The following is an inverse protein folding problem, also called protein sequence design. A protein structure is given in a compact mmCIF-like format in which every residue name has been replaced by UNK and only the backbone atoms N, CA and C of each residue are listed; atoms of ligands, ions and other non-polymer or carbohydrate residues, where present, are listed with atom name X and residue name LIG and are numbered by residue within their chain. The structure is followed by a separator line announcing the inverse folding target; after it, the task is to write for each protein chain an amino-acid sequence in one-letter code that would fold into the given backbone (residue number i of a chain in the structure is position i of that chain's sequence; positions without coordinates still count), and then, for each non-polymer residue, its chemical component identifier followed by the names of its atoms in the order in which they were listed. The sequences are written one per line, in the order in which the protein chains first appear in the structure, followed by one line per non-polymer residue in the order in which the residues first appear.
data_IF_479345221351
#
_entry.id   IF_479345221351
#
_cell.length_a   1.000
_cell.length_b   1.000
_cell.length_c   1.000
_cell.angle_alpha   90.00
_cell.angle_beta   90.00
_cell.angle_gamma   90.00
#
_symmetry.space_group_name_H-M   'P 1'
#
loop_
_entity.id
_entity.type
_entity.pdbx_description
1 polymer ?
#
# COMPACT_ATOMS: atom_id res chain seq x y z
N UNK A 1 10.68 34.01 -15.73
CA UNK A 1 9.72 34.93 -14.97
C UNK A 1 9.41 33.00 -13.87
N UNK A 2 9.38 32.19 -14.34
CA UNK A 2 9.39 30.81 -13.09
C UNK A 2 10.19 30.59 -12.10
N UNK A 3 11.89 31.35 -12.57
CA UNK A 3 12.71 30.74 -11.77
C UNK A 3 13.41 32.01 -10.68
N UNK A 4 12.52 33.27 -11.25
CA UNK A 4 11.99 34.42 -10.41
C UNK A 4 11.44 34.19 -8.98
N UNK A 5 9.83 33.77 -9.17
CA UNK A 5 9.39 33.28 -8.61
C UNK A 5 9.51 32.24 -7.70
N UNK A 6 10.48 30.87 -7.99
CA UNK A 6 10.64 29.75 -6.97
C UNK A 6 11.43 30.97 -6.25
N UNK A 7 13.20 31.67 -6.13
CA UNK A 7 13.53 32.43 -5.60
C UNK A 7 12.82 33.48 -4.30
N UNK A 8 11.71 34.00 -4.82
CA UNK A 8 10.65 34.84 -4.71
C UNK A 8 10.43 33.91 -3.24
N UNK A 9 9.49 32.92 -3.74
CA UNK A 9 9.03 32.15 -2.37
C UNK A 9 9.85 31.33 -1.87
N UNK A 10 11.00 31.03 -1.92
CA UNK A 10 12.12 30.09 -1.09
C UNK A 10 12.74 31.55 0.03
N UNK A 11 12.88 32.72 -0.68
CA UNK A 11 13.06 33.80 0.27
C UNK A 11 12.20 34.26 1.17
N UNK A 12 10.70 33.73 1.08
CA UNK A 12 9.55 34.40 2.35
C UNK A 12 9.09 33.41 2.72
N UNK A 13 9.40 31.74 2.25
CA UNK A 13 8.97 30.73 3.25
C UNK A 13 10.08 30.09 4.15
N UNK A 14 10.85 30.28 3.98
CA UNK A 14 12.03 29.87 4.89
C UNK A 14 11.93 30.48 6.24
N UNK A 15 11.80 31.37 6.44
CA UNK A 15 11.61 32.67 7.40
C UNK A 15 10.28 32.20 8.53
N UNK A 16 9.20 31.85 7.64
CA UNK A 16 7.91 31.58 8.06
C UNK A 16 7.87 30.03 8.50
N UNK A 17 8.75 29.41 8.06
CA UNK A 17 9.33 27.98 8.80
C UNK A 17 9.75 27.80 10.15
N UNK A 18 9.83 29.14 10.42
CA UNK A 18 10.84 29.11 12.13
C UNK A 18 9.84 29.71 12.62
N UNK A 19 8.59 30.30 12.70
CA UNK A 19 7.59 31.29 13.51
C UNK A 19 6.53 30.04 13.92
N UNK A 20 6.41 29.32 15.06
CA UNK A 20 5.60 28.40 15.39
C UNK A 20 3.80 28.98 16.08
N UNK A 21 3.97 30.40 15.55
CA UNK A 21 2.75 30.88 15.90
C UNK A 21 2.12 31.70 14.51
N UNK A 22 2.52 31.63 13.55
CA UNK A 22 1.51 31.86 12.63
C UNK A 22 0.68 30.98 11.87
N UNK A 23 -0.31 31.81 11.98
CA UNK A 23 -1.75 30.53 11.37
C UNK A 23 -1.36 30.19 9.91
N UNK A 24 -1.62 29.14 10.03
CA UNK A 24 -0.97 28.28 8.39
C UNK A 24 -1.68 29.42 7.14
N UNK A 25 -0.69 29.40 6.41
CA UNK A 25 -1.85 30.33 5.54
C UNK A 25 -2.10 29.60 4.58
N UNK A 26 -3.57 29.85 3.79
CA UNK A 26 -3.81 28.70 2.99
C UNK A 26 -3.05 28.62 1.23
N UNK A 27 -1.73 29.34 1.41
CA UNK A 27 -0.84 29.26 0.24
C UNK A 27 -0.42 27.65 -0.40
N UNK A 28 -0.50 26.74 0.29
CA UNK A 28 -0.14 25.52 0.84
C UNK A 28 -0.66 24.68 -0.14
N UNK A 29 -2.29 25.10 -0.27
CA UNK A 29 -3.37 24.59 -0.72
C UNK A 29 -3.39 24.74 -2.16
N UNK A 30 -2.36 25.29 -2.59
CA UNK A 30 -2.25 26.18 -3.91
C UNK A 30 -1.02 24.79 -4.78
N UNK A 31 -0.33 24.39 -3.82
CA UNK A 31 0.98 23.40 -4.15
C UNK A 31 0.46 21.84 -4.57
N UNK A 32 -0.62 21.67 -3.36
CA UNK A 32 -0.87 19.90 -3.19
C UNK A 32 -2.37 19.99 -3.85
N UNK A 33 -2.62 20.30 -4.99
CA UNK A 33 -3.49 19.62 -5.48
C UNK A 33 -3.56 18.02 -5.78
N UNK A 34 -4.42 17.19 -6.12
CA UNK A 34 -4.42 16.12 -6.13
C UNK A 34 -3.94 15.79 -6.80
N UNK A 35 -2.97 14.61 -7.29
CA UNK A 35 -2.54 14.17 -8.42
C UNK A 35 -3.28 13.37 -9.55
N UNK A 36 -3.72 14.08 -10.88
CA UNK A 36 -4.18 13.05 -11.42
C UNK A 36 -3.98 11.49 -11.95
N UNK A 37 -4.36 10.84 -11.37
CA UNK A 37 -4.63 9.62 -11.99
C UNK A 37 -4.16 8.99 -13.21
N UNK A 38 -3.73 8.41 -13.84
CA UNK A 38 -3.70 7.82 -15.35
C UNK A 38 -4.49 6.51 -15.67
N UNK A 39 -5.51 6.49 -16.57
CA UNK A 39 -5.87 5.46 -17.03
C UNK A 39 -5.36 4.44 -17.96
N UNK A 40 -5.46 3.14 -17.02
CA UNK A 40 -4.98 2.15 -18.11
C UNK A 40 -6.38 2.20 -19.60
N UNK A 41 -7.94 2.33 -19.00
CA UNK A 41 -9.00 1.99 -19.77
C UNK A 41 -8.52 3.45 -20.94
N UNK A 42 -8.27 4.67 -20.84
CA UNK A 42 -8.38 5.51 -21.55
C UNK A 42 -7.33 5.48 -22.52
N UNK A 43 -6.08 4.62 -22.39
CA UNK A 43 -5.35 4.62 -22.47
C UNK A 43 -4.88 3.36 -23.48
N UNK A 44 -6.36 2.51 -23.68
CA UNK A 44 -6.08 1.12 -24.24
C UNK A 44 -5.42 -0.04 -24.09
N UNK A 45 -4.91 0.03 -22.46
CA UNK A 45 -4.23 -0.91 -21.73
C UNK A 45 -5.58 -2.43 -21.22
N UNK A 46 -6.69 -1.46 -20.57
CA UNK A 46 -7.49 -1.88 -19.63
C UNK A 46 -9.01 -2.07 -20.71
N UNK A 47 -9.69 -2.99 -20.31
CA UNK A 47 -11.25 -3.12 -20.64
C UNK A 47 -11.87 -3.95 -20.17
N UNK A 48 -13.60 -3.62 -20.38
CA UNK A 48 -14.28 -4.74 -19.45
C UNK A 48 -13.95 -5.80 -20.28
N UNK A 49 -13.94 -6.14 -21.47
CA UNK A 49 -13.50 -7.49 -22.02
C UNK A 49 -12.71 -8.10 -21.78
N UNK A 50 -11.30 -7.30 -21.45
CA UNK A 50 -10.05 -7.87 -21.04
C UNK A 50 -9.54 -6.85 -19.68
N UNK A 51 -9.93 -7.00 -18.72
CA UNK A 51 -9.80 -6.32 -17.55
C UNK A 51 -7.59 -5.85 -17.02
N UNK A 52 -7.30 -5.13 -16.35
CA UNK A 52 -6.34 -5.16 -15.68
C UNK A 52 -6.66 -4.88 -14.51
N UNK A 53 -6.06 -5.89 -13.06
CA UNK A 53 -6.50 -5.62 -11.66
C UNK A 53 -5.37 -4.73 -11.07
N UNK A 54 -6.01 -3.75 -10.63
CA UNK A 54 -4.78 -2.81 -9.87
C UNK A 54 -5.22 -2.85 -8.72
N UNK A 55 -4.05 -2.96 -7.75
CA UNK A 55 -4.09 -2.53 -6.38
C UNK A 55 -3.46 -1.02 -6.27
N UNK A 56 -4.45 -0.08 -5.14
CA UNK A 56 -3.71 0.79 -4.97
C UNK A 56 -2.74 0.42 -3.89
N UNK A 57 -1.34 0.54 -3.96
CA UNK A 57 0.00 0.55 -3.30
C UNK A 57 -0.31 1.42 -2.32
N UNK A 58 -0.83 1.37 -0.75
CA UNK A 58 -0.93 2.02 0.78
C UNK A 58 -1.83 2.85 0.59
N UNK A 59 -2.93 2.41 -0.73
CA UNK A 59 -4.15 3.25 -0.81
C UNK A 59 -4.02 4.33 -2.10
N UNK A 60 -4.68 4.90 -2.69
CA UNK A 60 -4.71 6.04 -3.88
C UNK A 60 -3.87 7.10 -2.90
N UNK A 61 -2.07 7.14 -3.06
CA UNK A 61 -1.40 8.34 -2.76
C UNK A 61 -1.21 9.26 -3.48
N UNK A 62 -1.81 9.26 -5.14
CA UNK A 62 -2.39 10.48 -5.15
C UNK A 62 -3.65 11.34 -5.29
N UNK A 63 -4.29 11.07 -4.35
CA UNK A 63 -5.53 11.43 -3.88
C UNK A 63 -5.06 11.63 -1.93
N UNK A 64 -4.37 11.14 -1.13
CA UNK A 64 -4.38 11.18 0.09
C UNK A 64 -2.95 10.64 0.59
N UNK A 65 -2.51 10.95 2.09
CA UNK A 65 -1.21 10.52 2.34
C UNK A 65 -1.53 9.34 2.49
N UNK A 66 -0.38 8.36 2.08
CA UNK A 66 -0.15 6.36 2.01
C UNK A 66 -0.72 6.15 4.05
N UNK A 67 -0.92 4.90 2.88
CA UNK A 67 -1.66 3.92 4.62
C UNK A 67 -2.22 5.23 5.43
N UNK A 68 -3.62 5.70 5.00
CA UNK A 68 -4.10 6.71 5.39
C UNK A 68 -5.63 6.13 5.14
N UNK A 69 -6.69 5.99 5.87
CA UNK A 69 -8.46 5.62 5.72
C UNK A 69 -8.64 6.45 4.33
N UNK A 70 -8.47 7.81 4.73
CA UNK A 70 -8.82 8.67 2.74
C UNK A 70 -8.34 8.20 2.14
N UNK A 71 -7.11 7.25 1.77
CA UNK A 71 -6.30 6.56 0.47
C UNK A 71 -7.19 5.67 0.52
N UNK A 72 -8.04 4.87 1.05
CA UNK A 72 -8.30 3.88 1.24
C UNK A 72 -9.87 4.02 0.43
N UNK A 73 -10.68 4.71 0.98
CA UNK A 73 -11.77 5.18 0.69
C UNK A 73 -11.81 5.76 -0.84
N UNK A 74 -10.79 6.40 -1.23
CA UNK A 74 -10.29 6.84 -2.64
C UNK A 74 -9.93 5.35 -3.58
N UNK A 75 -9.60 4.50 -3.59
CA UNK A 75 -9.48 3.18 -3.90
C UNK A 75 -10.68 2.13 -3.97
N UNK A 76 -11.51 2.58 -3.19
CA UNK A 76 -13.44 2.03 -3.17
C UNK A 76 -14.01 2.86 -4.14
N UNK A 77 -13.45 4.04 -4.27
CA UNK A 77 -14.35 5.25 -5.08
C UNK A 77 -14.08 4.66 -6.15
N UNK A 78 -12.44 4.85 -6.51
CA UNK A 78 -11.84 4.70 -8.00
C UNK A 78 -12.23 3.22 -8.38
N UNK A 79 -12.58 1.91 -7.44
CA UNK A 79 -13.02 0.54 -8.43
C UNK A 79 -11.69 -0.19 -8.23
N UNK A 80 -10.44 0.09 -7.50
CA UNK A 80 -9.68 -0.62 -7.19
C UNK A 80 -9.95 -2.25 -7.19
N UNK A 81 -9.43 -3.11 -8.07
CA UNK A 81 -9.29 -4.70 -7.36
C UNK A 81 -9.02 -4.82 -5.81
N UNK A 82 -7.82 -4.16 -5.49
CA UNK A 82 -7.84 -4.48 -3.86
C UNK A 82 -6.71 -3.08 -3.63
N UNK A 83 -6.67 -3.03 -2.33
CA UNK A 83 -5.87 -1.84 -2.21
C UNK A 83 -4.90 -2.04 -0.72
N UNK A 84 -3.59 -1.93 -0.69
CA UNK A 84 -2.55 -2.54 -0.34
C UNK A 84 -2.50 -1.75 0.66
N UNK A 85 -1.71 -1.97 2.16
CA UNK A 85 -1.33 -1.29 3.33
C UNK A 85 -0.17 -2.12 4.10
N UNK A 86 0.48 -0.89 4.94
CA UNK A 86 1.92 -1.89 5.82
C UNK A 86 1.20 -2.00 6.78
N UNK A 87 1.62 -2.79 7.79
CA UNK A 87 1.30 -3.17 9.37
C UNK A 87 2.25 -3.38 10.22
N UNK A 88 2.53 -2.58 10.94
CA UNK A 88 2.98 -3.10 12.21
C UNK A 88 2.57 -3.06 13.58
N UNK A 89 3.47 -3.96 14.79
CA UNK A 89 2.58 -3.55 15.87
C UNK A 89 2.93 -2.57 17.03
N UNK A 90 2.48 -2.23 17.31
CA UNK A 90 2.84 -1.41 18.73
C UNK A 90 3.11 -1.76 19.92
N UNK A 91 3.74 -1.30 21.17
CA UNK A 91 4.14 -1.22 22.24
C UNK A 91 3.03 -2.01 23.14
N UNK A 92 2.06 -1.85 22.82
CA UNK A 92 0.52 -2.54 23.63
C UNK A 92 -0.07 -3.45 22.35
N UNK A 93 0.95 -4.04 21.78
CA UNK A 93 0.39 -5.27 20.49
C UNK A 93 -0.72 -4.95 19.51
N UNK A 94 -1.27 -3.75 19.14
CA UNK A 94 -2.12 -3.19 18.36
C UNK A 94 -1.20 -2.71 16.95
N UNK A 95 -2.13 -3.12 16.03
CA UNK A 95 -1.92 -3.62 14.48
C UNK A 95 -1.72 -1.98 14.00
N UNK A 96 -1.24 -1.19 13.32
CA UNK A 96 -1.22 0.03 13.18
C UNK A 96 -0.64 -0.07 11.94
N UNK A 97 -1.16 1.22 11.14
CA UNK A 97 -0.69 1.12 9.35
C UNK A 97 0.29 2.06 9.07
N UNK A 98 1.79 1.63 8.80
CA UNK A 98 2.30 2.41 8.75
C UNK A 98 3.88 1.64 8.09
N UNK A 99 4.44 2.21 6.75
CA UNK A 99 5.04 1.56 6.03
C UNK A 99 6.87 1.98 6.91
N UNK A 100 7.05 2.33 7.46
CA UNK A 100 8.29 2.43 8.16
C UNK A 100 8.51 1.88 9.86
N UNK A 101 9.47 1.43 10.30
CA UNK A 101 9.81 0.69 11.55
C UNK A 101 10.08 2.18 12.65
N UNK A 102 9.80 3.51 12.15
CA UNK A 102 10.14 4.86 12.78
C UNK A 102 8.98 5.54 12.31
N UNK A 103 8.45 6.52 13.18
CA UNK A 103 7.65 7.46 13.04
C UNK A 103 8.07 8.86 12.49
N UNK A 104 9.38 8.82 12.22
CA UNK A 104 9.74 10.25 11.60
C UNK A 104 9.41 10.72 10.17
N UNK A 105 9.04 9.80 9.10
CA UNK A 105 8.54 9.78 8.02
C UNK A 105 7.76 10.98 8.05
N UNK A 106 6.55 10.79 8.86
CA UNK A 106 5.21 11.23 8.69
C UNK A 106 4.71 12.28 9.80
N UNK A 107 5.14 11.40 10.95
CA UNK A 107 4.93 12.66 12.14
C UNK A 107 6.24 13.10 12.42
N UNK A 108 5.68 14.27 13.87
CA UNK A 108 6.69 15.54 14.27
C UNK A 108 7.53 14.73 15.14
N UNK A 109 6.59 13.11 16.08
CA UNK A 109 7.49 13.06 16.75
C UNK A 109 8.46 11.05 16.27
N UNK A 110 10.13 11.26 16.76
CA UNK A 110 10.74 10.44 16.36
C UNK A 110 11.03 9.40 17.37
N UNK A 111 10.68 8.01 16.90
CA UNK A 111 11.22 6.85 17.36
C UNK A 111 10.29 5.85 17.20
N UNK A 112 10.46 4.48 17.35
CA UNK A 112 10.23 2.83 16.81
C UNK A 112 8.93 3.18 17.00
N UNK A 113 7.87 2.52 15.78
CA UNK A 113 6.69 2.48 15.85
C UNK A 113 6.45 1.43 17.64
N UNK A 114 7.24 0.45 17.56
CA UNK A 114 6.98 -0.49 18.66
C UNK A 114 7.34 0.09 20.23
N UNK A 115 7.97 1.27 19.79
CA UNK A 115 8.14 1.75 21.44
C UNK A 115 7.28 2.47 21.97
N UNK A 116 5.90 2.70 21.07
CA UNK A 116 4.50 3.73 21.34
C UNK A 116 3.53 2.57 21.48
N UNK A 117 2.49 3.01 22.44
CA UNK A 117 1.37 2.29 22.56
C UNK A 117 0.34 3.17 21.58
N UNK A 118 -0.66 2.66 21.04
CA UNK A 118 -1.54 3.14 20.55
C UNK A 118 -2.11 4.37 20.86
N UNK A 119 -2.34 4.42 22.08
CA UNK A 119 -2.77 5.52 22.32
C UNK A 119 -1.81 6.85 22.20
N UNK A 120 -0.82 6.76 22.46
CA UNK A 120 0.68 7.77 22.29
C UNK A 120 0.58 8.07 20.75
N UNK A 121 0.48 6.95 19.35
CA UNK A 121 0.67 6.96 18.56
C UNK A 121 -0.95 8.04 18.25
N UNK A 122 -1.47 7.65 18.35
CA UNK A 122 -3.04 8.45 18.22
C UNK A 122 -3.42 9.74 18.19
N UNK A 123 -1.96 9.88 19.40
CA UNK A 123 -2.39 11.58 19.97
C UNK A 123 -1.22 12.01 19.12
N UNK A 124 -0.42 11.37 17.96
CA UNK A 124 0.99 12.29 17.07
C UNK A 124 0.00 12.89 15.99
N UNK A 125 0.34 14.25 15.66
CA UNK A 125 0.07 14.96 14.53
C UNK A 125 1.45 14.92 13.28
N UNK A 126 0.16 14.36 12.41
CA UNK A 126 1.38 14.63 10.88
C UNK A 126 1.76 15.78 10.71
N UNK A 127 3.23 15.71 10.12
CA UNK A 127 3.81 16.89 9.42
C UNK A 127 2.89 17.57 8.94
N UNK A 128 3.42 19.03 9.02
CA UNK A 128 2.43 20.02 8.39
C UNK A 128 2.38 19.85 7.14
N UNK A 129 3.29 19.39 5.93
CA UNK A 129 2.67 19.32 4.58
C UNK A 129 2.06 17.91 4.12
N UNK A 130 1.75 17.41 5.14
CA UNK A 130 1.02 15.94 4.89
C UNK A 130 -0.98 16.14 5.68
N UNK A 131 -0.98 17.26 6.88
CA UNK A 131 -2.51 17.46 6.71
C UNK A 131 -3.00 18.30 5.77
N UNK A 132 -2.75 18.77 4.52
CA UNK A 132 -3.64 19.49 3.58
C UNK A 132 -4.79 18.20 3.30
N UNK A 133 -4.78 16.99 3.32
CA UNK A 133 -5.48 16.54 2.66
C UNK A 133 -6.90 16.60 3.69
N UNK A 134 -6.77 16.49 4.70
CA UNK A 134 -7.79 16.29 5.66
C UNK A 134 -6.97 16.46 7.18
N UNK A 135 -8.26 17.73 7.55
CA UNK A 135 -7.36 18.30 9.21
C UNK A 135 -7.67 17.19 10.65
N UNK A 136 -7.22 16.63 11.15
CA UNK A 136 -7.27 15.54 12.38
C UNK A 136 -7.03 14.35 12.01
N UNK A 137 -6.15 14.06 10.54
CA UNK A 137 -5.62 12.56 10.30
C UNK A 137 -5.06 12.03 11.87
N UNK A 138 -5.31 10.83 11.86
CA UNK A 138 -4.20 10.08 12.81
C UNK A 138 -4.05 8.50 12.00
N UNK A 139 -3.23 7.82 12.86
CA UNK A 139 -2.63 6.78 12.42
C UNK A 139 -3.48 5.69 12.55
N UNK A 140 -4.25 4.96 11.41
CA UNK A 140 -4.51 4.07 11.22
C UNK A 140 -4.60 3.05 11.83
N UNK A 141 -5.67 1.54 12.45
CA UNK A 141 -5.47 0.40 13.23
C UNK A 141 -6.17 -0.50 12.05
N UNK A 142 -5.36 -1.73 11.91
CA UNK A 142 -6.21 -2.66 10.96
C UNK A 142 -7.49 -2.63 11.18
N UNK A 143 -8.06 -2.41 12.18
CA UNK A 143 -9.76 -2.69 12.46
C UNK A 143 -9.96 -1.34 11.26
N UNK A 144 -9.67 -0.12 11.64
CA UNK A 144 -9.98 0.93 11.10
C UNK A 144 -9.97 0.81 9.18
N UNK A 145 -8.93 0.02 9.10
CA UNK A 145 -8.24 -0.04 7.58
C UNK A 145 -9.38 -1.29 6.92
N UNK A 146 -9.87 -2.26 7.26
CA UNK A 146 -10.85 -3.54 7.26
C UNK A 146 -12.17 -2.62 7.18
N UNK A 147 -12.56 -2.17 8.27
CA UNK A 147 -13.54 -1.46 7.91
C UNK A 147 -14.54 -0.27 6.43
N UNK A 148 -13.16 -0.03 6.01
CA UNK A 148 -13.52 0.23 5.03
C UNK A 148 -13.76 -0.25 3.70
N UNK A 149 -13.53 -1.59 3.67
CA UNK A 149 -13.64 -2.77 2.61
C UNK A 149 -15.14 -3.39 3.16
N UNK A 150 -15.73 -3.45 4.08
CA UNK A 150 -17.15 -3.96 4.78
C UNK A 150 -18.24 -3.77 3.59
N UNK A 151 -18.60 -4.82 2.79
CA UNK A 151 -19.52 -5.06 1.92
C UNK A 151 -19.42 -4.36 0.57
N UNK A 152 -17.77 -3.85 0.06
CA UNK A 152 -17.44 -3.70 -0.61
C UNK A 152 -16.42 -4.50 -1.72
N UNK A 153 -16.40 -4.18 -2.93
CA UNK A 153 -15.81 -5.10 -4.05
C UNK A 153 -14.27 -5.08 -3.85
N UNK A 154 -13.75 -4.04 -3.79
CA UNK A 154 -12.39 -3.78 -3.77
C UNK A 154 -11.95 -4.42 -2.37
N UNK A 155 -10.87 -5.40 -2.41
CA UNK A 155 -10.29 -6.42 -1.47
C UNK A 155 -9.52 -5.52 -0.13
N UNK A 156 -9.08 -5.77 1.09
CA UNK A 156 -8.10 -5.69 1.78
C UNK A 156 -6.94 -6.34 0.85
N UNK A 157 -5.74 -5.67 1.20
CA UNK A 157 -4.07 -6.14 0.46
C UNK A 157 -3.41 -6.35 2.03
N UNK A 158 -2.76 -7.10 3.22
CA UNK A 158 -2.58 -6.55 4.02
C UNK A 158 -0.48 -6.68 3.92
N UNK A 159 0.17 -6.49 4.20
CA UNK A 159 1.61 -6.52 4.56
C UNK A 159 2.05 -6.05 5.68
N UNK A 160 2.57 -7.49 5.88
CA UNK A 160 3.12 -7.43 7.51
C UNK A 160 4.68 -6.99 7.38
N UNK A 161 4.63 -6.31 8.34
CA UNK A 161 6.06 -5.56 8.55
C UNK A 161 6.99 -6.00 9.63
N UNK A 162 7.79 -6.16 10.07
CA UNK A 162 8.31 -7.14 11.33
C UNK A 162 8.49 -8.18 11.60
N UNK A 163 8.88 -8.43 12.70
CA UNK A 163 8.96 -10.24 12.82
C UNK A 163 8.00 -10.82 13.91
N UNK A 164 6.94 -10.21 14.00
CA UNK A 164 6.57 -10.46 15.45
C UNK A 164 5.40 -12.34 15.19
N UNK A 165 5.82 -13.33 14.85
CA UNK A 165 5.64 -14.45 14.41
C UNK A 165 3.90 -14.58 15.30
N UNK A 166 3.93 -14.35 16.83
CA UNK A 166 3.54 -14.89 18.28
C UNK A 166 2.21 -14.39 17.92
N UNK A 167 1.98 -13.10 17.09
CA UNK A 167 0.68 -12.39 16.75
C UNK A 167 -0.04 -12.11 15.37
N UNK A 168 0.16 -13.50 14.56
CA UNK A 168 0.07 -13.63 12.94
C UNK A 168 -1.61 -13.69 13.12
N UNK A 169 -1.80 -14.56 14.41
CA UNK A 169 -3.27 -15.26 13.70
C UNK A 169 -4.58 -14.00 14.11
N UNK A 170 -3.48 -12.89 15.10
CA UNK A 170 -4.39 -11.76 15.70
C UNK A 170 -4.89 -11.12 14.30
N UNK A 171 -4.01 -11.09 12.76
CA UNK A 171 -4.67 -10.28 11.38
C UNK A 171 -5.69 -11.65 10.81
N UNK A 172 -5.39 -12.53 11.01
CA UNK A 172 -6.86 -13.24 10.49
C UNK A 172 -7.85 -13.35 11.22
N UNK A 173 -8.05 -13.26 12.39
CA UNK A 173 -8.89 -12.97 12.89
C UNK A 173 -9.66 -11.93 12.90
N UNK A 174 -9.14 -10.59 12.86
CA UNK A 174 -9.33 -9.84 12.74
C UNK A 174 -9.86 -9.58 11.33
N UNK A 175 -9.59 -9.74 10.03
CA UNK A 175 -10.07 -10.13 8.98
C UNK A 175 -11.55 -10.68 9.04
N UNK A 176 -11.82 -11.99 9.93
CA UNK A 176 -12.55 -12.71 9.84
C UNK A 176 -13.94 -11.94 10.81
N UNK A 177 -13.64 -11.33 11.92
CA UNK A 177 -14.50 -10.55 12.35
C UNK A 177 -15.11 -9.40 11.73
N UNK A 178 -14.50 -8.77 10.60
CA UNK A 178 -15.32 -8.27 9.04
C UNK A 178 -16.18 -8.76 8.06
N UNK A 179 -15.47 -10.25 8.38
CA UNK A 179 -16.09 -11.41 7.61
C UNK A 179 -15.98 -10.89 5.76
N UNK A 180 -14.42 -10.98 5.94
CA UNK A 180 -13.72 -10.32 4.57
C UNK A 180 -12.79 -11.66 4.54
N UNK A 181 -12.63 -12.47 5.06
CA UNK A 181 -12.00 -13.99 4.97
C UNK A 181 -11.81 -14.41 3.67
N UNK A 182 -12.81 -14.10 2.79
CA UNK A 182 -13.28 -14.71 1.03
C UNK A 182 -12.24 -13.67 -0.13
N UNK A 183 -12.09 -12.17 0.79
CA UNK A 183 -11.54 -11.46 0.22
C UNK A 183 -10.39 -10.62 0.72
N UNK A 184 -9.81 -10.66 1.66
CA UNK A 184 -8.52 -10.56 2.18
C UNK A 184 -7.20 -11.17 1.51
N UNK A 185 -5.67 -10.59 1.21
CA UNK A 185 -5.31 -11.30 0.46
C UNK A 185 -4.19 -10.91 1.80
N UNK A 186 -2.95 -11.67 2.44
CA UNK A 186 -2.44 -11.46 3.35
C UNK A 186 -1.07 -11.52 2.28
N UNK A 187 0.31 -10.40 2.47
CA UNK A 187 1.02 -10.85 1.62
C UNK A 187 2.26 -10.27 2.46
N UNK A 188 3.15 -10.92 2.61
CA UNK A 188 4.82 -10.84 3.12
C UNK A 188 6.02 -11.23 2.36
N UNK A 189 7.43 -10.57 2.66
CA UNK A 189 8.76 -10.76 2.03
C UNK A 189 8.95 -11.96 2.70
N UNK A 190 8.65 -12.04 4.17
CA UNK A 190 9.40 -13.22 5.04
C UNK A 190 8.35 -14.64 4.82
N UNK A 191 8.67 -15.65 4.07
CA UNK A 191 8.01 -16.59 3.89
C UNK A 191 7.30 -17.18 4.99
N UNK A 192 8.40 -17.51 6.10
CA UNK A 192 7.89 -18.11 7.52
C UNK A 192 6.60 -17.38 8.09
N UNK A 193 6.39 -16.26 8.15
CA UNK A 193 5.40 -15.50 8.14
C UNK A 193 4.31 -15.84 7.44
N UNK A 194 4.31 -16.26 6.24
CA UNK A 194 3.24 -16.94 5.56
C UNK A 194 2.75 -17.79 5.69
N UNK A 195 3.87 -19.05 5.95
CA UNK A 195 3.86 -20.85 6.76
C UNK A 195 2.92 -20.41 7.96
N UNK A 196 3.11 -19.45 9.01
CA UNK A 196 2.31 -19.18 10.17
C UNK A 196 0.91 -19.40 9.70
N UNK A 197 0.46 -18.14 9.28
CA UNK A 197 -0.52 -18.03 8.05
C UNK A 197 -1.63 -18.73 7.86
N UNK A 198 -1.00 -19.70 6.97
CA UNK A 198 -1.15 -20.54 6.12
C UNK A 198 -1.54 -21.87 7.25
N UNK A 199 -0.73 -22.23 8.15
CA UNK A 199 -0.73 -23.08 8.83
C UNK A 199 -2.33 -22.99 9.93
N UNK A 200 -2.38 -21.70 10.45
CA UNK A 200 -3.39 -21.56 11.03
C UNK A 200 -4.89 -21.11 10.15
N UNK A 201 -4.96 -20.70 9.18
CA UNK A 201 -6.09 -20.95 7.82
C UNK A 201 -5.54 -21.77 6.63
N UNK A 202 -6.29 -22.30 6.13
CA UNK A 202 -6.03 -23.08 4.92
C UNK A 202 -6.39 -22.56 4.07
N UNK A 203 -7.25 -21.30 4.05
CA UNK A 203 -8.21 -20.66 3.00
C UNK A 203 -7.67 -19.38 2.30
N UNK A 204 -6.88 -18.82 3.63
CA UNK A 204 -7.03 -17.58 3.28
C UNK A 204 -6.11 -17.32 2.34
N UNK A 205 -5.90 -16.10 1.37
CA UNK A 205 -4.94 -15.81 0.32
C UNK A 205 -3.65 -15.37 0.31
N UNK A 206 -2.80 -15.76 -0.19
CA UNK A 206 -1.16 -15.25 0.58
C UNK A 206 -0.60 -14.98 -0.67
N UNK A 207 0.19 -13.66 -0.88
CA UNK A 207 1.03 -13.26 -1.88
C UNK A 207 2.09 -13.37 -1.63
N UNK A 208 3.01 -13.81 -1.86
CA UNK A 208 4.54 -14.15 -1.13
C UNK A 208 5.58 -13.04 -1.91
N UNK A 209 5.72 -11.37 -1.82
CA UNK A 209 6.36 -10.69 -1.61
C UNK A 209 7.81 -11.23 -2.23
N UNK A 210 8.56 -10.62 -3.06
CA UNK A 210 9.89 -11.32 -3.33
C UNK A 210 10.36 -9.80 -4.35
N UNK A 211 11.90 -9.79 -4.52
CA UNK A 211 12.65 -9.31 -5.31
C UNK A 211 12.54 -9.88 -6.71
N UNK A 212 13.21 -10.69 -6.99
CA UNK A 212 13.50 -11.70 -8.08
C UNK A 212 12.35 -12.74 -8.23
N UNK A 213 11.66 -13.06 -9.03
CA UNK A 213 11.24 -14.75 -9.73
C UNK A 213 12.63 -15.30 -10.05
N UNK A 214 12.91 -16.17 -9.42
CA UNK A 214 13.45 -17.70 -9.80
C UNK A 214 13.30 -19.02 -9.38
N UNK A 215 13.63 -19.79 -9.95
CA UNK A 215 13.11 -21.34 -9.90
C UNK A 215 12.91 -21.48 -8.16
N UNK A 216 13.39 -21.43 -7.27
CA UNK A 216 13.52 -21.17 -5.68
C UNK A 216 12.25 -20.44 -5.42
N UNK A 217 12.23 -19.32 -5.70
CA UNK A 217 11.02 -18.72 -4.89
C UNK A 217 9.34 -18.99 -5.60
N UNK A 218 9.68 -19.56 -7.27
CA UNK A 218 8.46 -20.82 -7.35
C UNK A 218 8.21 -21.63 -6.76
N UNK A 219 9.21 -22.77 -6.49
CA UNK A 219 8.88 -23.43 -5.79
C UNK A 219 8.36 -23.17 -3.88
N UNK A 220 8.95 -22.18 -3.35
CA UNK A 220 8.41 -21.88 -2.15
C UNK A 220 7.44 -21.35 -2.35
N UNK A 221 7.11 -20.89 -2.99
CA UNK A 221 5.48 -20.01 -2.90
C UNK A 221 4.51 -21.80 -3.19
N UNK A 222 4.27 -22.39 -4.34
CA UNK A 222 3.80 -23.41 -4.52
C UNK A 222 4.00 -24.33 -3.25
N UNK A 223 4.88 -24.31 -2.43
CA UNK A 223 5.20 -25.48 -0.99
C UNK A 223 4.49 -24.76 -0.26
N UNK A 224 3.76 -23.25 -0.13
CA UNK A 224 2.71 -22.89 0.80
C UNK A 224 1.35 -23.44 0.34
N UNK A 225 1.11 -23.89 -0.55
CA UNK A 225 -0.29 -24.82 -0.90
C UNK A 225 -1.33 -23.77 -1.10
N UNK A 226 -2.24 -24.13 -1.00
CA UNK A 226 -3.98 -23.14 -1.36
C UNK A 226 -3.62 -22.41 -2.30
N UNK A 227 -4.50 -21.25 -1.79
CA UNK A 227 -4.33 -20.11 -3.06
C UNK A 227 -3.13 -19.26 -2.27
N UNK A 228 -2.57 -19.37 -3.59
CA UNK A 228 -0.95 -18.58 -3.30
C UNK A 228 -0.69 -18.07 -4.55
N UNK A 229 0.59 -16.55 -4.57
CA UNK A 229 0.51 -15.89 -5.65
C UNK A 229 1.87 -15.52 -4.82
N UNK A 230 2.47 -15.44 -6.75
CA UNK A 230 3.63 -14.25 -6.58
C UNK A 230 3.87 -12.67 -6.03
N UNK A 231 4.09 -11.90 -5.43
CA UNK A 231 4.04 -10.33 -5.58
C UNK A 231 5.66 -10.07 -5.71
N UNK A 232 6.23 -10.15 -7.01
CA UNK A 232 7.59 -9.51 -7.37
C UNK A 232 7.97 -8.18 -7.69
N UNK A 233 9.11 -7.63 -7.61
CA UNK A 233 9.26 -6.61 -7.74
C UNK A 233 9.20 -6.31 -9.33
N UNK A 234 8.28 -5.05 -9.95
CA UNK A 234 9.15 -4.87 -11.40
C UNK A 234 10.46 -4.40 -11.80
N UNK A 235 10.72 -3.92 -10.66
CA UNK A 235 12.27 -3.26 -11.43
C UNK A 235 13.23 -4.32 -11.40
N UNK A 236 13.28 -5.42 -10.56
CA UNK A 236 14.17 -6.89 -10.32
C UNK A 236 14.05 -7.20 -11.53
N UNK A 237 13.00 -7.57 -11.94
CA UNK A 237 12.82 -8.29 -12.83
C UNK A 237 12.92 -8.64 -14.30
N UNK A 238 13.31 -9.60 -15.49
CA UNK A 238 13.67 -9.29 -16.76
C UNK A 238 12.43 -10.19 -17.10
N UNK A 239 12.21 -9.86 -19.07
CA UNK A 239 11.10 -10.83 -19.40
C UNK A 239 11.23 -12.28 -19.64
N UNK A 240 12.31 -12.68 -19.41
CA UNK A 240 13.06 -13.93 -19.01
C UNK A 240 12.35 -14.58 -17.78
N UNK A 241 12.31 -13.72 -17.07
CA UNK A 241 12.37 -14.40 -15.08
C UNK A 241 10.68 -14.14 -15.45
N UNK A 242 9.93 -12.97 -15.69
CA UNK A 242 8.17 -13.27 -15.69
C UNK A 242 7.79 -14.20 -16.06
N UNK A 243 8.45 -14.90 -17.64
CA UNK A 243 7.89 -15.61 -18.10
C UNK A 243 7.90 -17.03 -17.69
N UNK A 244 9.19 -17.20 -16.42
CA UNK A 244 9.02 -17.92 -15.51
C UNK A 244 8.25 -18.48 -14.84
N UNK A 245 7.86 -17.45 -14.39
CA UNK A 245 6.44 -17.23 -12.97
C UNK A 245 5.55 -17.95 -14.31
N UNK A 246 4.67 -17.34 -15.71
CA UNK A 246 3.91 -17.81 -16.66
C UNK A 246 4.03 -19.14 -16.65
N UNK A 247 4.96 -19.64 -17.24
CA UNK A 247 5.11 -21.13 -17.87
C UNK A 247 5.46 -22.40 -15.95
N UNK A 248 5.52 -21.59 -14.82
CA UNK A 248 4.91 -22.38 -14.10
C UNK A 248 3.83 -22.49 -13.43
N UNK A 249 2.75 -21.87 -14.31
CA UNK A 249 1.27 -21.52 -14.13
C UNK A 249 1.13 -20.74 -12.43
N UNK A 250 1.93 -20.34 -12.27
CA UNK A 250 2.13 -19.32 -10.82
C UNK A 250 1.75 -17.72 -11.03
N UNK A 251 0.26 -17.65 -10.41
CA UNK A 251 0.03 -16.28 -10.61
C UNK A 251 0.99 -15.28 -10.27
N UNK A 252 1.00 -14.31 -10.50
CA UNK A 252 1.89 -13.07 -9.94
C UNK A 252 1.28 -11.79 -10.10
N UNK A 253 1.15 -10.70 -9.13
CA UNK A 253 0.95 -9.61 -8.60
C UNK A 253 2.68 -8.46 -9.05
N UNK A 254 2.57 -7.54 -9.70
CA UNK A 254 3.44 -7.19 -9.69
C UNK A 254 3.87 -5.64 -9.42
N UNK A 255 4.55 -5.57 -8.23
CA UNK A 255 4.57 -3.89 -7.82
C UNK A 255 6.08 -3.52 -8.26
N UNK A 256 6.24 -2.24 -8.02
CA UNK A 256 5.64 -1.09 -8.25
C UNK A 256 5.20 -0.40 -9.78
N UNK A 257 4.27 -0.36 -9.91
CA UNK A 257 4.12 -0.09 -11.76
C UNK A 257 3.62 1.42 -11.63
N UNK A 258 4.16 2.39 -12.19
CA UNK A 258 4.13 3.63 -12.18
C UNK A 258 3.52 3.82 -13.82
N UNK A 259 4.21 3.37 -14.76
CA UNK A 259 3.96 3.95 -15.94
C UNK A 259 3.00 3.54 -17.13
N UNK A 260 2.64 3.61 -17.91
CA UNK A 260 1.78 3.02 -19.17
C UNK A 260 2.19 2.02 -19.92
N UNK A 261 3.96 2.23 -19.97
CA UNK A 261 5.05 1.00 -20.91
C UNK A 261 5.37 0.27 -20.27
N UNK A 262 5.25 0.28 -18.86
CA UNK A 262 5.70 -0.74 -18.08
C UNK A 262 4.05 -1.99 -17.59
N UNK A 263 2.82 -1.05 -17.34
CA UNK A 263 1.65 -1.39 -17.29
C UNK A 263 1.52 -2.68 -19.12
N UNK A 264 1.58 -1.71 -19.73
CA UNK A 264 1.94 -2.24 -21.46
C UNK A 264 2.32 -3.46 -21.60
N UNK A 265 3.68 -3.62 -21.04
CA UNK A 265 4.86 -4.73 -21.29
C UNK A 265 4.09 -5.64 -20.39
N UNK A 266 3.99 -5.58 -19.35
CA UNK A 266 3.23 -6.52 -18.30
C UNK A 266 1.54 -7.10 -18.96
N UNK A 267 1.07 -6.46 -19.32
CA UNK A 267 -0.34 -6.79 -20.44
C UNK A 267 -0.07 -7.53 -21.60
N UNK A 268 0.99 -7.10 -22.01
CA UNK A 268 1.37 -7.95 -23.45
C UNK A 268 1.78 -9.43 -23.36
N UNK A 269 2.14 -9.66 -22.19
CA UNK A 269 3.14 -11.17 -21.73
C UNK A 269 2.01 -11.90 -21.08
N UNK A 270 0.75 -11.28 -20.77
CA UNK A 270 -0.35 -11.43 -20.44
C UNK A 270 -0.86 -11.78 -18.63
N UNK A 271 -0.08 -10.40 -18.19
CA UNK A 271 -0.09 -10.65 -16.61
C UNK A 271 -1.28 -9.35 -16.75
N UNK A 272 -2.01 -9.56 -15.90
CA UNK A 272 -3.40 -8.54 -15.70
C UNK A 272 -3.13 -8.13 -14.42
N UNK A 273 -2.62 -8.34 -13.05
CA UNK A 273 -2.84 -7.99 -12.04
C UNK A 273 -1.18 -6.92 -11.51
N UNK A 274 -1.53 -5.73 -11.07
CA UNK A 274 -0.33 -4.62 -11.16
C UNK A 274 -0.57 -4.28 -9.99
N UNK A 275 0.36 -3.36 -9.30
CA UNK A 275 0.38 -2.94 -7.94
C UNK A 275 0.58 -1.44 -8.36
N UNK A 276 0.16 -0.40 -8.09
CA UNK A 276 0.75 1.26 -8.32
C UNK A 276 0.49 2.03 -7.26
N UNK A 277 1.02 2.92 -7.78
CA UNK A 277 0.90 4.64 -7.10
C UNK A 277 0.03 5.50 -7.98
N UNK A 278 -0.02 5.12 -8.92
CA UNK A 278 -1.08 6.34 -9.66
C UNK A 278 -2.27 5.85 -10.71
N UNK A 279 -1.99 4.43 -11.34
CA UNK A 279 -2.40 4.09 -12.02
C UNK A 279 -3.76 3.59 -11.94
N UNK A 280 -5.39 3.82 -12.73
CA UNK A 280 -6.49 3.89 -12.44
C UNK A 280 -7.13 3.05 -13.63
N UNK A 281 -7.74 2.37 -13.61
CA UNK A 281 -8.97 2.04 -14.92
C UNK A 281 -9.81 3.50 -14.90
#
# INVERSE_FOLDING_TARGET
MLAVLNKIITLILVPLYMCPWLPCLNVVKLFNQPKEVISLTENGISSEADPVYLTAHRGVTARAPENTVPAYEAAVELGYYSAECDIRLTKDNEWVLIHNSTTDTWFCQYGNVSDYTLEELKSFSYKWGVNFWQEGLKIPTLDEYLDVFVGKKTRPQIEIKGDNYDLLYTIVDAVKAKGLEESAIIISFDLEQLKVIRKYDANIELWYLIDEITPKTIEEAKALGGNVWLSPSFEKNTKESIQLAIDAGVPASFWTVNTLEEAKMLYDMGIRYIETDILCN
#
